data_IF_824231644431
#
_entry.id   IF_824231644431
#
_cell.length_a   1.000
_cell.length_b   1.000
_cell.length_c   1.000
_cell.angle_alpha   90.00
_cell.angle_beta   90.00
_cell.angle_gamma   90.00
#
_symmetry.space_group_name_H-M   'P 1'
#
loop_
_entity.id
_entity.type
_entity.pdbx_description
1 polymer ?
#
# COMPACT_ATOMS: atom_id res chain seq x y z
N UNK A 1 7.39 -7.22 -30.77
CA UNK A 1 8.09 -6.24 -30.20
C UNK A 1 7.10 -6.20 -28.86
N UNK A 2 7.35 -5.96 -27.35
CA UNK A 2 6.89 -5.90 -26.69
C UNK A 2 6.30 -4.54 -26.12
N UNK A 3 4.90 -4.19 -25.65
CA UNK A 3 4.48 -2.96 -26.15
C UNK A 3 4.98 -1.92 -24.91
N UNK A 4 5.55 -0.75 -25.22
CA UNK A 4 6.35 -0.24 -24.39
C UNK A 4 5.62 0.28 -22.75
N UNK A 5 6.53 -0.18 -21.72
CA UNK A 5 6.32 -0.19 -20.94
C UNK A 5 6.13 1.63 -19.99
N UNK A 6 4.99 1.78 -19.55
CA UNK A 6 4.50 3.25 -18.70
C UNK A 6 5.96 3.74 -18.19
N UNK A 7 6.41 4.83 -18.27
CA UNK A 7 7.54 5.34 -17.90
C UNK A 7 7.80 5.92 -16.21
N UNK A 8 7.17 5.23 -15.55
CA UNK A 8 7.53 5.02 -13.84
C UNK A 8 6.86 3.96 -13.31
N UNK A 9 7.20 4.03 -12.24
CA UNK A 9 6.50 2.89 -11.48
C UNK A 9 4.89 3.19 -10.94
N UNK A 10 5.09 4.49 -10.49
CA UNK A 10 3.27 5.12 -10.48
C UNK A 10 2.58 4.75 -11.50
N UNK A 11 2.68 5.25 -12.16
CA UNK A 11 2.02 4.87 -13.71
C UNK A 11 1.60 3.96 -14.32
N UNK A 12 2.71 2.92 -14.19
CA UNK A 12 2.51 1.39 -14.19
C UNK A 12 1.43 0.77 -13.41
N UNK A 13 0.98 1.33 -11.84
CA UNK A 13 0.30 1.03 -10.67
C UNK A 13 -1.04 1.72 -10.65
N UNK A 14 -0.91 2.63 -11.65
CA UNK A 14 -2.07 2.94 -12.29
C UNK A 14 -2.68 1.92 -13.37
N UNK A 15 -2.00 1.83 -14.54
CA UNK A 15 -2.40 0.74 -15.48
C UNK A 15 -2.65 -0.84 -15.07
N UNK A 16 -1.95 -1.19 -13.52
CA UNK A 16 -2.27 -2.70 -12.80
C UNK A 16 -3.60 -2.42 -12.21
N UNK A 17 -3.69 -1.26 -11.70
CA UNK A 17 -5.27 -1.59 -10.68
C UNK A 17 -6.52 -1.47 -11.67
N UNK A 18 -6.47 -0.47 -12.95
CA UNK A 18 -7.58 0.14 -13.86
C UNK A 18 -7.36 -1.36 -14.92
N UNK A 19 -6.39 -2.17 -15.30
CA UNK A 19 -6.46 -3.80 -15.83
C UNK A 19 -7.46 -4.55 -14.41
N UNK A 20 -7.17 -4.22 -13.39
CA UNK A 20 -8.03 -5.37 -12.45
C UNK A 20 -9.25 -5.15 -12.54
N UNK A 21 -9.51 -3.80 -12.36
CA UNK A 21 -11.09 -3.39 -12.51
C UNK A 21 -11.66 -3.80 -14.33
N UNK A 22 -10.68 -3.69 -15.07
CA UNK A 22 -11.75 -3.97 -16.09
C UNK A 22 -11.79 -5.83 -16.10
N UNK A 23 -11.20 -6.66 -15.62
CA UNK A 23 -11.38 -7.78 -15.70
C UNK A 23 -10.33 -8.68 -15.62
N UNK A 24 -8.93 -7.90 -15.15
CA UNK A 24 -7.89 -9.05 -15.57
C UNK A 24 -7.96 -9.84 -14.77
N UNK A 25 -7.63 -11.31 -15.10
CA UNK A 25 -7.05 -12.55 -13.78
C UNK A 25 -5.66 -12.23 -13.64
N UNK A 26 -5.14 -10.95 -13.97
CA UNK A 26 -4.07 -11.26 -12.63
C UNK A 26 -4.14 -10.37 -11.60
N UNK A 27 -4.24 -10.48 -10.25
CA UNK A 27 -4.68 -9.89 -9.22
C UNK A 27 -3.31 -9.44 -8.40
N UNK A 28 -1.85 -9.71 -8.78
CA UNK A 28 -0.98 -9.17 -8.63
C UNK A 28 0.23 -9.17 -9.69
N UNK A 29 1.02 -8.49 -9.30
CA UNK A 29 2.21 -7.87 -10.37
C UNK A 29 3.06 -7.43 -9.74
N UNK A 30 4.64 -7.77 -10.39
CA UNK A 30 6.10 -6.69 -10.29
C UNK A 30 6.13 -5.89 -10.98
N UNK A 31 5.89 -4.75 -10.51
CA UNK A 31 5.98 -3.17 -11.19
C UNK A 31 7.54 -2.60 -11.08
N UNK A 32 8.36 -2.41 -12.19
CA UNK A 32 9.51 -2.37 -12.50
C UNK A 32 9.64 -1.26 -13.18
N UNK A 33 10.75 0.04 -12.81
CA UNK A 33 11.21 0.93 -13.62
C UNK A 33 12.50 1.32 -12.91
N UNK A 34 13.65 1.52 -14.00
CA UNK A 34 14.48 2.56 -13.39
C UNK A 34 15.18 2.17 -12.23
N UNK A 35 15.20 0.53 -11.70
CA UNK A 35 15.95 0.15 -10.38
C UNK A 35 14.53 0.45 -9.50
N UNK A 36 13.81 0.70 -9.40
CA UNK A 36 12.30 0.80 -9.12
C UNK A 36 11.91 -0.43 -8.83
N UNK A 37 11.35 -1.45 -7.74
CA UNK A 37 10.25 -3.03 -8.04
C UNK A 37 9.53 -2.94 -6.73
N UNK A 38 8.29 -2.56 -6.93
CA UNK A 38 7.46 -3.06 -6.34
C UNK A 38 6.16 -4.40 -6.38
N UNK A 39 6.42 -4.94 -5.51
CA UNK A 39 5.35 -6.20 -5.67
C UNK A 39 4.03 -5.95 -5.18
N UNK A 40 2.69 -5.99 -6.13
CA UNK A 40 1.64 -6.00 -5.61
C UNK A 40 0.51 -6.73 -5.73
N UNK A 41 -0.40 -6.34 -4.71
CA UNK A 41 -1.79 -7.59 -5.34
C UNK A 41 -2.42 -6.52 -4.78
N UNK A 42 -3.74 -7.04 -5.48
CA UNK A 42 -4.87 -6.35 -5.52
C UNK A 42 -6.07 -7.73 -5.26
N UNK A 43 -6.97 -6.97 -4.54
CA UNK A 43 -8.03 -7.80 -3.42
C UNK A 43 -9.29 -6.61 -3.24
N UNK A 44 -10.54 -7.37 -3.48
CA UNK A 44 -11.71 -6.85 -3.10
C UNK A 44 -12.33 -6.52 -1.86
N UNK A 45 -11.44 -7.76 -1.17
CA UNK A 45 -11.85 -8.26 0.24
C UNK A 45 -10.51 -8.42 0.82
N UNK A 46 -10.18 -8.31 1.80
CA UNK A 46 -8.80 -8.17 2.75
C UNK A 46 -8.62 -8.30 3.81
N UNK A 47 -8.53 -9.64 4.99
CA UNK A 47 -8.06 -9.40 5.98
C UNK A 47 -6.93 -9.01 6.82
N UNK A 48 -7.09 -8.29 7.91
CA UNK A 48 -5.12 -7.58 8.14
C UNK A 48 -6.10 -7.73 9.69
N UNK A 49 -5.77 -8.52 10.68
CA UNK A 49 -5.54 -8.52 12.16
C UNK A 49 -7.19 -8.87 11.89
N UNK A 50 -7.85 -8.44 13.20
CA UNK A 50 -9.32 -8.06 13.12
C UNK A 50 -9.76 -7.24 12.52
N UNK A 51 -9.26 -6.22 11.10
CA UNK A 51 -10.10 -5.65 10.24
C UNK A 51 -10.17 -6.37 8.77
N UNK A 52 -11.36 -6.10 9.03
CA UNK A 52 -12.44 -6.70 7.47
C UNK A 52 -12.31 -5.23 6.67
N UNK A 53 -10.95 -5.64 5.35
CA UNK A 53 -11.38 -4.80 4.59
C UNK A 53 -11.73 -4.72 2.85
N UNK A 54 -12.59 -3.55 2.28
CA UNK A 54 -13.31 -3.84 1.13
C UNK A 54 -11.77 -3.80 0.18
N UNK A 55 -11.93 -2.81 -1.54
CA UNK A 55 -10.93 -2.67 -2.09
C UNK A 55 -9.89 -2.28 -1.63
N UNK A 56 -8.66 -3.17 -1.54
CA UNK A 56 -7.01 -2.66 -1.01
C UNK A 56 -6.26 -3.52 -1.84
N UNK A 57 -5.23 -2.49 -2.37
CA UNK A 57 -4.12 -2.41 -2.59
C UNK A 57 -2.70 -3.09 -1.76
N UNK A 58 -2.05 -4.46 -1.81
CA UNK A 58 -1.17 -4.52 -1.24
C UNK A 58 0.20 -4.72 -1.82
N UNK A 59 1.19 -3.66 -0.82
CA UNK A 59 2.20 -3.63 -1.10
C UNK A 59 3.18 -4.76 -0.18
N UNK A 60 3.47 -6.12 -0.86
CA UNK A 60 3.81 -6.93 -0.64
C UNK A 60 5.42 -7.36 -0.60
N UNK A 61 5.85 -6.35 -1.22
CA UNK A 61 7.76 -6.24 -1.59
C UNK A 61 7.85 -4.57 -1.93
N UNK A 62 9.16 -3.89 -1.65
CA UNK A 62 9.47 -3.01 -2.33
C UNK A 62 11.11 -2.69 -2.25
N UNK A 63 11.49 -2.08 -3.28
CA UNK A 63 13.05 -1.95 -3.53
C UNK A 63 12.84 -0.40 -4.25
N UNK A 64 13.46 0.63 -3.41
CA UNK A 64 13.95 1.82 -3.92
C UNK A 64 14.82 2.04 -3.76
N UNK A 65 15.50 2.94 -5.08
CA UNK A 65 17.09 2.88 -5.02
C UNK A 65 17.86 3.95 -4.12
N UNK A 66 19.15 3.45 -3.68
CA UNK A 66 19.48 4.22 -2.58
C UNK A 66 19.44 6.00 -2.96
N UNK A 67 19.51 6.52 -3.90
CA UNK A 67 19.53 7.82 -3.98
C UNK A 67 17.96 8.42 -3.72
N UNK A 68 16.98 7.73 -3.79
CA UNK A 68 15.45 7.99 -3.29
C UNK A 68 15.44 7.68 -2.46
N UNK A 69 16.44 6.66 -0.97
CA UNK A 69 15.88 6.19 0.00
C UNK A 69 16.22 7.52 1.13
N UNK A 70 15.33 7.79 1.98
CA UNK A 70 15.04 8.84 3.40
C UNK A 70 14.61 10.03 2.73
N UNK A 71 14.03 10.11 1.13
CA UNK A 71 13.67 11.13 0.73
C UNK A 71 11.95 11.20 0.82
N UNK A 72 11.15 10.39 1.14
CA UNK A 72 9.85 10.42 1.51
C UNK A 72 8.61 9.40 0.54
N UNK A 73 9.57 8.84 -0.90
CA UNK A 73 9.46 8.65 -2.01
C UNK A 73 8.38 7.51 -2.06
N UNK A 74 8.70 6.77 -0.64
CA UNK A 74 7.69 5.51 -0.44
C UNK A 74 6.24 6.04 0.53
N UNK A 75 6.14 7.08 0.98
CA UNK A 75 5.04 7.51 1.88
C UNK A 75 4.34 8.36 0.47
N UNK A 76 4.52 8.77 -0.30
CA UNK A 76 3.76 9.49 -1.56
C UNK A 76 3.33 8.46 -2.18
N UNK A 77 4.27 7.10 -2.29
CA UNK A 77 4.13 6.13 -3.23
C UNK A 77 2.53 5.67 -2.34
N UNK A 78 2.89 5.16 -1.29
CA UNK A 78 1.43 4.83 -0.51
C UNK A 78 0.06 5.79 -0.47
N UNK A 79 0.49 7.02 -0.42
CA UNK A 79 -0.89 8.56 -0.61
C UNK A 79 -1.36 8.13 -2.80
N UNK A 80 -0.43 7.69 -2.99
CA UNK A 80 -0.53 7.82 -4.57
C UNK A 80 -1.56 6.14 -4.81
N UNK A 81 -1.10 5.56 -4.64
CA UNK A 81 -1.88 3.75 -4.03
C UNK A 81 -3.37 4.00 -2.87
N UNK A 82 -3.29 4.79 -2.00
CA UNK A 82 -4.71 5.13 -1.62
C UNK A 82 -5.56 6.15 -2.04
N UNK A 83 -4.88 6.97 -2.85
CA UNK A 83 -5.81 7.40 -3.58
C UNK A 83 -6.00 6.83 -4.83
N UNK A 84 -5.75 5.32 -4.90
CA UNK A 84 -6.50 4.35 -6.31
C UNK A 84 -7.13 3.68 -6.02
N UNK A 85 -7.85 3.13 -4.44
CA UNK A 85 -8.53 2.46 -3.97
C UNK A 85 -9.40 3.01 -3.39
N UNK A 86 -10.37 1.98 -3.36
CA UNK A 86 -11.80 2.64 -1.92
C UNK A 86 -11.70 2.36 -0.68
N UNK A 87 -10.96 1.32 -0.27
CA UNK A 87 -10.56 1.06 1.24
C UNK A 87 -9.46 1.74 1.65
N UNK A 88 -8.23 1.06 1.56
CA UNK A 88 -6.69 0.63 2.56
C UNK A 88 -5.73 0.52 1.32
N UNK A 89 -4.91 0.97 1.33
CA UNK A 89 -3.13 0.34 1.51
C UNK A 89 -2.70 -0.64 2.76
N UNK A 90 -2.39 -1.51 2.23
CA UNK A 90 -2.03 -3.02 3.46
C UNK A 90 -0.01 -3.02 2.91
N UNK A 91 0.46 -2.50 3.54
CA UNK A 91 2.06 -3.04 3.99
C UNK A 91 2.33 -4.07 4.43
N UNK A 92 2.88 -5.59 3.60
CA UNK A 92 2.83 -6.25 4.42
C UNK A 92 4.38 -6.90 4.55
N UNK A 93 4.57 -7.39 5.98
CA UNK A 93 5.70 -7.99 6.17
C UNK A 93 7.21 -6.82 6.31
N UNK A 94 7.25 -5.97 6.81
CA UNK A 94 8.11 -4.83 7.09
C UNK A 94 9.12 -5.15 7.56
N UNK A 95 10.17 -6.28 7.27
CA UNK A 95 11.50 -6.52 7.85
C UNK A 95 12.37 -5.45 7.94
N UNK A 96 12.49 -4.16 7.09
CA UNK A 96 13.12 -3.31 7.41
C UNK A 96 13.03 -2.29 8.56
N UNK A 97 13.60 -2.12 9.72
CA UNK A 97 13.94 -1.73 10.83
C UNK A 97 13.89 -0.37 10.83
N UNK A 98 14.10 0.28 9.85
CA UNK A 98 13.68 2.02 9.64
C UNK A 98 12.50 2.43 9.17
N UNK A 99 12.37 1.64 8.41
CA UNK A 99 10.36 1.51 7.08
C UNK A 99 9.63 1.39 8.75
N UNK A 100 9.64 0.07 9.63
CA UNK A 100 8.96 -0.12 10.02
C UNK A 100 8.78 0.74 11.76
N UNK A 101 9.76 1.54 11.85
CA UNK A 101 10.02 2.57 13.00
C UNK A 101 9.40 3.75 12.23
N UNK A 102 9.40 4.31 10.83
CA UNK A 102 9.02 5.63 10.43
C UNK A 102 7.80 4.70 10.57
N UNK A 103 7.18 3.83 10.13
CA UNK A 103 5.46 3.17 10.09
C UNK A 103 5.17 3.85 11.30
N UNK A 104 5.39 2.98 12.37
CA UNK A 104 4.49 3.20 13.63
C UNK A 104 5.01 4.69 14.57
N UNK A 105 5.47 5.73 14.00
CA UNK A 105 5.54 7.14 14.65
C UNK A 105 4.14 7.77 13.64
N UNK A 106 3.86 7.03 12.74
CA UNK A 106 2.87 7.96 11.80
C UNK A 106 1.36 7.42 11.96
N UNK A 107 0.65 8.46 13.04
CA UNK A 107 -0.89 8.04 13.09
C UNK A 107 -1.69 7.93 11.96
N UNK A 108 -1.77 8.00 10.89
CA UNK A 108 -2.26 7.19 9.45
C UNK A 108 -2.48 5.76 9.75
N UNK A 109 -1.10 5.32 9.92
CA UNK A 109 -0.73 3.72 9.62
C UNK A 109 -1.32 3.25 11.19
N UNK A 110 -1.98 1.74 10.77
CA UNK A 110 -2.32 1.01 11.95
C UNK A 110 -1.46 0.07 11.59
N UNK A 111 -0.81 -0.66 12.84
CA UNK A 111 -0.58 -1.94 12.70
C UNK A 111 -1.50 -3.02 13.33
N UNK A 112 -1.62 -3.91 12.24
CA UNK A 112 -2.83 -5.07 12.71
C UNK A 112 -2.35 -6.01 13.33
N UNK A 113 -0.95 -6.71 12.66
CA UNK A 113 -0.21 -8.11 12.84
C UNK A 113 0.84 -7.35 12.73
N UNK A 114 2.24 -8.14 13.80
CA UNK A 114 3.62 -8.01 13.69
C UNK A 114 4.17 -7.62 12.08
N UNK A 115 4.31 -6.75 12.44
CA UNK A 115 5.01 -5.88 10.67
C UNK A 115 4.36 -5.92 9.49
N UNK A 116 3.18 -5.85 9.89
CA UNK A 116 1.69 -5.82 8.90
C UNK A 116 1.19 -4.34 9.25
N UNK A 117 1.23 -3.27 8.63
CA UNK A 117 0.75 -1.75 8.81
C UNK A 117 -0.36 -1.48 7.24
N UNK A 118 -1.82 -1.17 7.84
CA UNK A 118 -2.91 -0.74 7.01
C UNK A 118 -2.93 0.96 7.31
N UNK A 119 -2.49 1.45 6.11
CA UNK A 119 -3.53 2.75 5.75
C UNK A 119 -4.85 3.13 4.86
N UNK A 120 -5.69 2.83 6.18
CA UNK A 120 -7.06 3.06 5.65
C UNK A 120 -7.17 4.28 4.45
N UNK A 121 -7.83 4.24 3.43
CA UNK A 121 -8.21 5.69 3.02
C UNK A 121 -9.27 6.32 4.03
N UNK A 122 -8.36 7.94 4.33
CA UNK A 122 -9.83 8.56 5.26
C UNK A 122 -11.25 8.65 4.80
N UNK A 123 -11.86 7.92 4.47
CA UNK A 123 -13.42 8.15 4.28
C UNK A 123 -13.72 10.14 4.90
N UNK A 124 -13.75 10.74 3.93
CA UNK A 124 -14.74 12.05 4.59
C UNK A 124 -15.60 11.51 5.79
N UNK A 125 -15.67 11.38 7.09
CA UNK A 125 -16.34 11.43 8.46
C UNK A 125 -17.85 12.13 8.01
N UNK A 126 -18.31 11.06 6.82
CA UNK A 126 -20.19 11.46 6.99
C UNK A 126 -20.46 10.65 8.16
N UNK A 127 -20.65 10.98 9.47
CA UNK A 127 -20.92 10.81 10.84
C UNK A 127 -21.36 9.19 10.75
N UNK A 128 -20.57 8.34 11.54
CA UNK A 128 -20.95 7.94 12.87
C UNK A 128 -19.62 7.08 13.30
N UNK A 129 -19.50 6.53 14.45
CA UNK A 129 -18.08 6.62 15.07
C UNK A 129 -17.61 5.00 15.27
N UNK A 130 -16.57 4.71 15.12
CA UNK A 130 -15.75 3.69 15.87
C UNK A 130 -14.45 4.59 16.01
N UNK A 131 -14.22 4.69 17.33
CA UNK A 131 -12.71 4.86 17.71
C UNK A 131 -12.42 3.68 17.68
N UNK A 132 -10.99 3.23 16.99
CA UNK A 132 -10.60 2.30 17.95
C UNK A 132 -9.10 2.83 18.57
N UNK A 133 -9.40 3.01 19.81
CA UNK A 133 -8.56 2.93 20.79
C UNK A 133 -7.26 2.28 20.47
N UNK A 134 -5.69 2.95 20.58
CA UNK A 134 -4.84 1.82 20.26
C UNK A 134 -4.49 1.71 21.49
N UNK A 135 -3.98 -0.41 21.17
CA UNK A 135 -3.54 -0.78 22.80
C UNK A 135 -2.40 -0.31 23.60
N UNK A 136 -2.41 -0.06 24.40
CA UNK A 136 -0.96 0.20 25.72
C UNK A 136 -0.40 -0.68 25.04
N UNK A 137 1.21 -0.46 24.97
CA UNK A 137 2.37 -1.19 24.89
C UNK A 137 2.69 -1.49 26.21
N UNK A 138 2.65 -2.73 26.37
CA UNK A 138 3.20 -3.64 27.93
C UNK A 138 4.55 -3.69 28.14
#
# INVERSE_FOLDING_TARGET
MSKPKLPSVETQTVAFIEAVRAGSRFRNSWIKFRGFEVYLRYAQTYKSGEMELGETLVIANIMVPGRYQNRGWFMHYCELCSGLVDDAVVIECVENPHLYASLLRKEAFIETKEAEFVLPKRHQRTGSGIIIKPRPIR
#
